data_IF_432894968542
#
_entry.id   IF_432894968542
#
_cell.length_a   1.000
_cell.length_b   1.000
_cell.length_c   1.000
_cell.angle_alpha   90.00
_cell.angle_beta   90.00
_cell.angle_gamma   90.00
#
_symmetry.space_group_name_H-M   'P 1'
#
loop_
_entity.id
_entity.type
_entity.pdbx_description
1 polymer ?
#
# COMPACT_ATOMS: atom_id res chain seq x y z
N UNK A 1 4.26 16.87 -40.60
CA UNK A 1 3.24 16.16 -40.01
C UNK A 1 4.43 15.39 -39.23
N UNK A 2 5.32 15.41 -38.62
CA UNK A 2 6.10 14.38 -37.74
C UNK A 2 5.77 14.01 -36.51
N UNK A 3 5.33 13.18 -36.02
CA UNK A 3 4.87 12.68 -34.81
C UNK A 3 5.89 12.01 -34.49
N UNK A 4 6.61 12.24 -33.57
CA UNK A 4 8.20 11.85 -33.17
C UNK A 4 7.94 10.25 -32.15
N UNK A 5 8.51 9.47 -32.41
CA UNK A 5 8.07 7.80 -31.74
C UNK A 5 9.00 7.61 -30.40
N UNK A 6 9.25 8.85 -29.77
CA UNK A 6 10.04 8.90 -28.50
C UNK A 6 9.89 8.85 -27.19
N UNK A 7 8.16 9.10 -27.07
CA UNK A 7 7.56 9.37 -25.59
C UNK A 7 7.11 8.04 -25.63
N UNK A 8 7.21 6.76 -26.31
CA UNK A 8 6.60 5.23 -25.58
C UNK A 8 7.41 4.77 -24.26
N UNK A 9 8.68 4.79 -24.69
CA UNK A 9 9.27 3.88 -23.51
C UNK A 9 9.89 4.53 -21.99
N UNK A 10 9.52 5.31 -21.73
CA UNK A 10 9.33 6.09 -20.21
C UNK A 10 7.98 5.57 -19.63
N UNK A 11 7.27 4.95 -20.22
CA UNK A 11 5.81 4.92 -19.75
C UNK A 11 5.85 3.31 -19.09
N UNK A 12 6.54 2.22 -19.84
CA UNK A 12 6.88 1.18 -19.53
C UNK A 12 6.91 0.00 -18.15
N UNK A 13 7.94 0.88 -17.34
CA UNK A 13 8.39 0.57 -16.09
C UNK A 13 7.21 0.48 -15.29
N UNK A 14 6.20 1.54 -15.28
CA UNK A 14 5.32 2.30 -14.37
C UNK A 14 4.01 1.62 -14.71
N UNK A 15 3.77 0.88 -16.56
CA UNK A 15 2.62 0.34 -17.01
C UNK A 15 1.89 -0.22 -16.25
N UNK A 16 0.61 0.44 -15.78
CA UNK A 16 -0.46 -0.43 -15.16
C UNK A 16 0.08 -1.86 -14.93
N UNK A 17 0.07 -2.88 -16.12
CA UNK A 17 0.34 -4.12 -15.83
C UNK A 17 1.70 -4.27 -15.41
N UNK A 18 2.39 -3.53 -14.98
CA UNK A 18 3.90 -3.67 -14.64
C UNK A 18 3.79 -3.80 -13.10
N UNK A 19 2.53 -2.89 -12.66
CA UNK A 19 2.49 -2.69 -11.21
C UNK A 19 1.57 -3.92 -10.75
N UNK A 20 0.86 -3.85 -11.25
CA UNK A 20 -0.48 -5.37 -11.17
C UNK A 20 0.78 -6.83 -11.19
N UNK A 21 2.03 -6.94 -11.86
CA UNK A 21 2.91 -7.91 -11.63
C UNK A 21 3.40 -7.72 -10.52
N UNK A 22 3.73 -6.30 -10.08
CA UNK A 22 4.25 -6.72 -8.89
C UNK A 22 4.13 -6.79 -7.71
N UNK A 23 2.74 -5.86 -7.38
CA UNK A 23 1.74 -6.81 -6.51
C UNK A 23 1.75 -7.73 -6.76
N UNK A 24 1.71 -8.65 -7.30
CA UNK A 24 1.36 -10.39 -7.62
C UNK A 24 2.66 -10.85 -6.61
N UNK A 25 3.83 -10.32 -6.80
CA UNK A 25 5.20 -11.03 -6.25
C UNK A 25 5.02 -10.22 -5.25
N UNK A 26 4.53 -9.45 -4.38
CA UNK A 26 4.40 -8.89 -3.25
C UNK A 26 3.48 -9.78 -2.51
N UNK A 27 2.34 -10.29 -2.65
CA UNK A 27 1.60 -10.92 -2.18
C UNK A 27 2.41 -12.28 -1.93
N UNK A 28 2.91 -13.04 -2.96
CA UNK A 28 3.63 -13.76 -2.76
C UNK A 28 4.93 -14.08 -1.94
N UNK A 29 5.74 -13.32 -1.97
CA UNK A 29 6.63 -12.85 -0.61
C UNK A 29 5.67 -12.93 0.58
N UNK A 30 4.73 -12.20 0.83
CA UNK A 30 3.89 -12.20 1.99
C UNK A 30 3.42 -13.52 2.26
N UNK A 31 2.72 -14.16 1.01
CA UNK A 31 2.51 -15.54 1.89
C UNK A 31 3.94 -16.58 2.41
N UNK A 32 5.18 -16.38 1.35
CA UNK A 32 5.65 -17.14 1.99
C UNK A 32 6.44 -16.57 3.32
N UNK A 33 6.32 -15.46 3.52
CA UNK A 33 6.58 -14.92 5.07
C UNK A 33 5.71 -15.63 5.82
N UNK A 34 4.27 -15.71 5.81
CA UNK A 34 3.47 -16.18 6.46
C UNK A 34 3.70 -18.13 6.84
N UNK A 35 3.97 -18.26 5.86
CA UNK A 35 4.19 -19.85 5.73
C UNK A 35 5.65 -20.22 6.84
N UNK A 36 6.68 -19.80 6.27
CA UNK A 36 7.70 -19.24 7.22
C UNK A 36 7.88 -19.66 8.74
N UNK A 37 6.89 -18.35 9.30
CA UNK A 37 6.34 -18.69 10.38
C UNK A 37 5.81 -19.78 11.02
N UNK A 38 4.77 -20.61 10.42
CA UNK A 38 4.33 -21.91 10.32
C UNK A 38 5.16 -22.45 10.96
N UNK A 39 6.41 -22.59 10.29
CA UNK A 39 7.31 -23.67 10.07
C UNK A 39 8.66 -23.31 10.72
N UNK A 40 8.50 -22.38 11.46
CA UNK A 40 9.89 -21.40 12.08
C UNK A 40 11.30 -21.44 11.52
N UNK A 41 10.63 -21.40 10.45
CA UNK A 41 11.81 -20.72 9.45
C UNK A 41 12.42 -19.33 9.95
N UNK A 42 13.12 -18.97 11.01
CA UNK A 42 13.71 -17.90 11.36
C UNK A 42 14.29 -16.96 10.30
N UNK A 43 15.23 -16.96 9.44
CA UNK A 43 15.62 -16.67 8.60
C UNK A 43 14.56 -15.80 7.32
N UNK A 44 13.10 -16.34 7.19
CA UNK A 44 12.54 -15.81 5.92
C UNK A 44 11.30 -14.96 6.29
N UNK A 45 11.35 -14.73 7.97
CA UNK A 45 10.25 -14.14 8.68
C UNK A 45 10.42 -12.30 8.14
N UNK A 46 11.44 -11.70 7.83
CA UNK A 46 11.42 -10.37 7.25
C UNK A 46 10.76 -10.35 5.81
N UNK A 47 11.20 -11.79 5.40
CA UNK A 47 10.18 -11.23 3.81
C UNK A 47 9.10 -10.84 3.99
N UNK A 48 7.89 -11.35 4.85
CA UNK A 48 6.77 -10.84 5.08
C UNK A 48 6.95 -9.25 4.89
N UNK A 49 7.29 -8.58 6.11
CA UNK A 49 7.46 -7.16 5.89
C UNK A 49 7.90 -6.55 4.78
N UNK A 50 8.61 -6.89 4.09
CA UNK A 50 9.64 -6.20 2.42
C UNK A 50 8.10 -6.63 1.60
N UNK A 51 7.43 -8.23 1.88
CA UNK A 51 6.60 -7.67 1.19
C UNK A 51 5.32 -6.70 0.86
N UNK A 52 5.07 -6.78 2.21
CA UNK A 52 3.91 -5.17 2.36
C UNK A 52 4.68 -3.97 2.43
N UNK A 53 5.59 -4.14 2.36
CA UNK A 53 6.22 -2.65 1.83
C UNK A 53 6.23 -2.11 0.46
N UNK A 54 6.27 -3.28 -0.22
CA UNK A 54 6.76 -3.30 -1.86
C UNK A 54 4.94 -3.35 -2.03
N UNK A 55 4.28 -3.64 -1.29
CA UNK A 55 2.76 -3.82 -1.72
C UNK A 55 2.20 -2.29 -1.29
N UNK A 56 2.41 -1.86 -0.09
CA UNK A 56 1.82 -0.20 0.50
C UNK A 56 2.73 0.60 -0.74
N UNK A 57 3.84 0.46 -1.10
CA UNK A 57 4.33 1.68 -2.10
C UNK A 57 3.63 1.33 -3.43
N UNK A 58 3.31 0.86 -3.85
CA UNK A 58 2.58 0.47 -5.18
C UNK A 58 1.41 0.52 -5.21
N UNK A 59 0.75 0.38 -4.10
CA UNK A 59 -0.57 0.65 -4.06
C UNK A 59 -0.76 2.32 -3.38
N UNK A 60 0.25 3.30 -3.06
CA UNK A 60 0.30 4.64 -2.92
C UNK A 60 0.50 4.99 -4.28
N UNK A 61 1.42 4.25 -5.18
CA UNK A 61 1.80 5.00 -6.31
C UNK A 61 0.49 4.62 -7.30
N UNK A 62 -0.14 3.83 -7.41
CA UNK A 62 -0.93 3.48 -8.47
C UNK A 62 -2.43 4.38 -7.96
N UNK A 63 -2.61 4.23 -6.44
CA UNK A 63 -3.73 5.56 -6.05
C UNK A 63 -3.55 7.01 -6.15
N UNK A 64 -2.35 7.39 -6.66
CA UNK A 64 -1.98 8.86 -6.88
C UNK A 64 -2.12 8.82 -8.39
N UNK A 65 -1.53 7.81 -9.29
CA UNK A 65 -1.81 7.90 -10.74
C UNK A 65 -3.19 7.67 -11.07
N UNK A 66 -3.65 7.16 -10.04
CA UNK A 66 -5.43 7.30 -10.68
C UNK A 66 -6.05 8.12 -10.41
N UNK A 67 -5.82 8.99 -9.03
CA UNK A 67 -6.32 10.32 -8.72
C UNK A 67 -5.74 11.79 -9.23
N UNK A 68 -4.53 11.22 -9.92
CA UNK A 68 -3.97 12.49 -11.50
C UNK A 68 -4.83 12.51 -12.03
N UNK A 69 -5.67 10.81 -12.73
CA UNK A 69 -6.21 10.82 -14.42
C UNK A 69 -7.83 11.15 -13.79
N UNK A 70 -8.53 10.99 -12.80
CA UNK A 70 -9.93 10.60 -12.56
C UNK A 70 -10.06 11.60 -11.26
N UNK A 71 -9.51 12.21 -10.55
CA UNK A 71 -10.02 12.85 -9.50
C UNK A 71 -10.23 12.11 -8.02
N UNK A 72 -10.88 12.39 -7.15
CA UNK A 72 -11.54 11.89 -6.14
C UNK A 72 -12.61 11.37 -6.27
N UNK A 73 -13.60 11.43 -7.49
CA UNK A 73 -14.86 10.83 -7.75
C UNK A 73 -15.02 10.11 -7.72
N UNK A 74 -16.27 8.65 -7.01
CA UNK A 74 -16.06 7.06 -6.68
C UNK A 74 -14.94 6.57 -6.52
N UNK A 75 -13.91 7.30 -5.62
CA UNK A 75 -12.90 6.41 -4.77
C UNK A 75 -13.36 5.89 -3.74
N UNK A 76 -14.49 6.18 -2.84
CA UNK A 76 -14.31 5.23 -1.49
C UNK A 76 -15.54 3.51 -2.34
N UNK A 77 -16.80 4.29 -3.45
CA UNK A 77 -17.08 3.44 -4.05
C UNK A 77 -16.45 1.86 -4.37
N UNK A 78 -14.90 2.67 -4.81
CA UNK A 78 -13.92 1.49 -6.21
C UNK A 78 -13.41 0.45 -5.30
N UNK A 79 -13.15 1.52 -3.59
CA UNK A 79 -12.10 0.50 -2.71
C UNK A 79 -13.19 -0.29 -2.07
N UNK A 80 -14.23 0.56 -1.27
CA UNK A 80 -14.92 -0.38 -0.51
C UNK A 80 -15.25 -1.52 -0.84
N UNK A 81 -16.23 -1.87 -2.72
CA UNK A 81 -16.02 -2.85 -3.46
C UNK A 81 -15.21 -4.41 -3.33
N UNK A 82 -13.58 -3.53 -3.48
CA UNK A 82 -13.16 -4.28 -4.30
C UNK A 82 -11.50 -4.85 -3.16
N UNK A 83 -12.10 -4.14 -1.75
CA UNK A 83 -11.05 -4.75 -0.88
C UNK A 83 -11.86 -4.56 0.60
N UNK A 84 -12.62 -3.58 0.94
CA UNK A 84 -13.17 -3.79 2.40
C UNK A 84 -14.45 -4.73 2.39
N UNK A 85 -15.19 -4.56 1.26
CA UNK A 85 -16.21 -5.96 0.89
C UNK A 85 -16.04 -7.51 0.80
N UNK A 86 -14.74 -7.52 0.35
CA UNK A 86 -14.06 -8.92 0.80
C UNK A 86 -13.72 -9.55 1.43
N UNK A 87 -12.65 -8.74 2.18
CA UNK A 87 -12.40 -8.83 3.87
C UNK A 87 -13.52 -9.05 4.33
N UNK A 88 -14.84 -8.51 4.63
CA UNK A 88 -15.79 -8.69 5.83
C UNK A 88 -16.19 -9.75 5.26
N UNK A 89 -16.05 -10.15 4.08
CA UNK A 89 -17.33 -11.20 3.60
C UNK A 89 -16.56 -12.67 4.67
N UNK A 90 -14.86 -12.92 3.82
CA UNK A 90 -13.81 -13.62 4.41
C UNK A 90 -13.99 -13.60 6.11
N UNK A 91 -14.14 -12.31 6.49
CA UNK A 91 -13.92 -12.21 8.20
C UNK A 91 -15.11 -13.04 8.82
N UNK A 92 -16.54 -13.03 8.04
CA UNK A 92 -17.78 -13.18 8.34
C UNK A 92 -17.97 -14.90 8.48
N UNK A 93 -17.32 -15.38 7.53
CA UNK A 93 -17.22 -16.73 7.14
C UNK A 93 -15.88 -17.43 7.97
N UNK A 94 -14.94 -16.87 7.95
CA UNK A 94 -13.94 -17.39 9.38
C UNK A 94 -14.41 -17.39 10.95
N UNK A 95 -15.36 -16.35 10.99
CA UNK A 95 -16.09 -16.23 12.45
C UNK A 95 -17.28 -17.37 12.71
N UNK A 96 -18.15 -17.90 11.54
CA UNK A 96 -18.78 -19.14 11.48
C UNK A 96 -18.00 -20.33 11.36
N UNK A 97 -17.20 -20.70 10.88
CA UNK A 97 -16.08 -21.47 10.66
C UNK A 97 -15.54 -21.89 12.11
N UNK A 98 -15.14 -20.62 13.16
CA UNK A 98 -14.68 -20.75 14.31
C UNK A 98 -15.96 -20.97 15.53
N UNK A 99 -17.00 -21.13 15.01
CA UNK A 99 -18.07 -20.84 15.77
C UNK A 99 -18.65 -19.88 16.93
N UNK A 100 -17.61 -18.71 16.72
CA UNK A 100 -17.97 -17.78 17.57
C UNK A 100 -17.79 -16.02 17.37
N UNK A 101 -19.20 -15.78 17.86
CA UNK A 101 -19.80 -15.13 16.72
C UNK A 101 -19.88 -13.75 18.06
N UNK A 102 -19.32 -13.71 19.51
CA UNK A 102 -19.14 -12.60 19.98
C UNK A 102 -19.04 -11.48 19.53
N UNK A 103 -19.58 -10.51 20.38
CA UNK A 103 -19.16 -8.89 20.33
C UNK A 103 -17.77 -8.56 19.87
N UNK A 104 -17.25 -9.42 20.89
CA UNK A 104 -15.36 -8.75 20.81
C UNK A 104 -14.92 -9.59 19.37
N UNK A 105 -15.31 -10.35 18.51
CA UNK A 105 -15.35 -10.91 17.29
C UNK A 105 -15.83 -9.86 16.14
N UNK A 106 -16.82 -9.27 16.29
CA UNK A 106 -17.24 -8.41 15.73
C UNK A 106 -16.44 -7.01 15.76
N UNK A 107 -16.33 -6.57 16.98
CA UNK A 107 -15.43 -5.62 17.20
C UNK A 107 -14.30 -5.35 16.67
N UNK A 108 -13.37 -6.53 16.77
CA UNK A 108 -11.56 -7.04 15.83
C UNK A 108 -12.42 -7.43 14.20
N UNK A 109 -13.24 -6.72 13.77
CA UNK A 109 -13.34 -6.37 12.62
C UNK A 109 -12.64 -4.91 12.00
N UNK A 110 -12.85 -4.31 12.90
CA UNK A 110 -12.85 -3.14 12.84
C UNK A 110 -11.51 -2.82 13.59
N UNK A 111 -11.03 -3.21 14.59
CA UNK A 111 -9.70 -3.06 15.59
C UNK A 111 -8.82 -4.04 15.12
N UNK A 112 -8.13 -3.98 13.82
CA UNK A 112 -7.17 -4.79 13.15
C UNK A 112 -5.92 -4.90 14.15
N UNK A 113 -6.03 -3.62 14.96
CA UNK A 113 -4.24 -3.76 15.68
C UNK A 113 -3.48 -4.61 15.72
N UNK A 114 -4.51 -5.89 16.40
CA UNK A 114 -3.84 -6.91 17.10
C UNK A 114 -4.15 -8.17 16.40
N UNK A 115 -4.56 -8.17 15.41
CA UNK A 115 -5.41 -9.23 14.30
C UNK A 115 -4.26 -10.17 13.33
N UNK A 116 -4.51 -11.01 12.88
CA UNK A 116 -3.45 -11.32 11.87
C UNK A 116 -3.71 -11.03 10.38
N UNK A 117 -4.92 -9.76 10.78
CA UNK A 117 -5.30 -8.81 9.31
C UNK A 117 -5.17 -7.78 9.62
N UNK A 118 -4.14 -7.18 10.43
CA UNK A 118 -3.43 -5.82 10.78
C UNK A 118 -3.25 -5.36 9.13
N UNK A 119 -2.37 -6.04 8.33
CA UNK A 119 -2.16 -4.79 7.30
C UNK A 119 -3.17 -4.48 6.48
N UNK A 120 -4.30 -5.26 5.95
CA UNK A 120 -5.75 -4.47 5.53
C UNK A 120 -6.26 -2.99 6.17
N UNK A 121 -6.15 -3.52 7.87
CA UNK A 121 -6.92 -2.25 8.65
C UNK A 121 -5.64 -1.07 8.17
N UNK A 122 -4.64 -1.52 8.61
CA UNK A 122 -3.39 -0.27 8.04
C UNK A 122 -3.48 0.45 6.26
N UNK A 123 -3.73 -0.57 5.36
CA UNK A 123 -4.23 -0.45 4.08
C UNK A 123 -5.42 0.38 3.81
N UNK A 124 -6.44 0.02 4.47
CA UNK A 124 -7.55 1.55 4.50
C UNK A 124 -6.96 2.89 5.45
N UNK A 125 -6.58 2.76 6.55
CA UNK A 125 -6.39 3.93 7.21
C UNK A 125 -5.30 5.07 6.02
N UNK A 126 -4.24 3.95 5.65
CA UNK A 126 -3.70 5.03 4.62
C UNK A 126 -4.54 5.24 3.37
N UNK A 127 -5.12 5.12 2.91
CA UNK A 127 -6.28 5.56 2.17
C UNK A 127 -7.50 6.52 2.65
N UNK A 128 -7.85 6.14 4.14
CA UNK A 128 -8.55 7.36 4.54
C UNK A 128 -7.50 8.77 4.23
N UNK A 129 -6.41 8.38 5.15
CA UNK A 129 -5.38 9.82 5.16
C UNK A 129 -4.87 9.97 3.90
N UNK A 130 -4.71 9.54 2.73
CA UNK A 130 -4.67 10.00 1.33
C UNK A 130 -5.62 10.79 0.66
N UNK A 131 -6.86 10.55 1.14
CA UNK A 131 -8.12 10.69 0.62
C UNK A 131 -8.16 12.11 1.36
N UNK A 132 -8.64 12.56 2.60
CA UNK A 132 -8.49 13.88 3.96
C UNK A 132 -7.35 14.44 2.78
N UNK A 133 -6.06 13.99 2.43
CA UNK A 133 -5.15 14.74 2.32
C UNK A 133 -5.43 15.20 0.43
N UNK A 134 -6.23 15.07 -0.15
CA UNK A 134 -6.37 14.83 -1.36
C UNK A 134 -7.63 16.13 -1.48
N UNK A 135 -8.62 16.07 -0.68
CA UNK A 135 -10.24 16.74 -0.39
C UNK A 135 -8.89 18.56 0.30
N UNK A 136 -7.98 18.34 0.43
CA UNK A 136 -7.66 19.96 1.47
C UNK A 136 -6.97 20.34 -0.09
N UNK A 137 -7.05 19.95 -0.97
CA UNK A 137 -6.52 19.86 -2.66
C UNK A 137 -5.37 20.90 -2.83
N UNK A 138 -4.33 21.52 -1.39
CA UNK A 138 -2.88 22.65 -1.75
C UNK A 138 -1.92 21.64 -1.76
N UNK A 139 -1.04 21.53 -2.47
CA UNK A 139 0.32 20.30 -2.66
C UNK A 139 0.89 20.33 -1.03
N UNK A 140 1.42 22.25 -0.35
CA UNK A 140 1.48 21.43 0.74
C UNK A 140 1.04 20.87 1.84
N UNK A 141 -0.32 21.17 1.99
CA UNK A 141 -1.14 20.39 3.12
C UNK A 141 -1.31 19.22 2.71
N UNK A 142 -1.37 18.09 1.39
CA UNK A 142 -1.58 17.16 1.30
C UNK A 142 -0.10 16.44 1.71
N UNK A 143 1.04 17.10 1.80
CA UNK A 143 2.30 16.27 1.97
C UNK A 143 1.85 16.26 3.95
N UNK A 144 1.83 17.48 4.61
CA UNK A 144 1.79 17.84 6.00
C UNK A 144 0.94 16.48 6.40
N UNK A 145 -0.22 16.15 5.68
CA UNK A 145 -1.63 15.08 6.25
C UNK A 145 -1.61 14.43 6.15
N UNK A 146 -0.04 13.65 5.07
CA UNK A 146 0.66 12.41 4.72
C UNK A 146 1.76 12.38 6.24
N UNK A 147 2.62 13.70 6.31
CA UNK A 147 3.58 13.01 6.84
C UNK A 147 3.19 12.94 8.48
N UNK A 148 1.95 14.02 9.08
CA UNK A 148 1.95 14.00 10.16
C UNK A 148 1.06 11.83 10.58
N UNK A 149 0.42 11.48 9.51
CA UNK A 149 -0.18 10.52 9.24
C UNK A 149 0.88 9.41 9.56
N UNK A 150 2.12 9.53 8.93
CA UNK A 150 3.08 8.46 8.65
C UNK A 150 3.58 8.60 10.57
N UNK A 151 3.77 9.83 11.09
CA UNK A 151 4.26 10.08 12.72
C UNK A 151 3.08 9.22 13.51
N UNK A 152 2.09 9.15 13.45
CA UNK A 152 0.52 9.06 13.91
C UNK A 152 1.51 7.36 13.98
N UNK A 153 1.56 6.52 12.93
CA UNK A 153 1.64 5.40 12.26
C UNK A 153 2.95 4.99 12.76
N UNK A 154 3.92 5.62 13.20
CA UNK A 154 5.71 5.44 14.10
C UNK A 154 5.15 5.50 15.43
N UNK A 155 4.62 6.28 15.56
CA UNK A 155 4.51 6.57 17.43
C UNK A 155 3.07 5.88 18.37
N UNK A 156 1.91 6.03 17.32
CA UNK A 156 0.43 5.72 18.19
C UNK A 156 0.38 4.61 18.01
N UNK A 157 0.61 3.58 16.84
CA UNK A 157 0.53 2.13 16.17
C UNK A 157 0.82 1.24 16.49
N UNK A 158 0.83 0.16 16.40
CA UNK A 158 1.41 -1.00 16.68
C UNK A 158 2.80 -1.39 16.04
N UNK A 159 4.02 -1.83 16.76
CA UNK A 159 5.43 -2.00 15.86
C UNK A 159 5.62 -2.54 14.16
N UNK A 160 4.49 -3.16 13.85
CA UNK A 160 4.29 -3.69 12.58
C UNK A 160 3.62 -2.62 11.55
N UNK A 161 2.75 -1.54 12.38
CA UNK A 161 2.61 0.15 11.65
C UNK A 161 3.53 0.73 11.44
N UNK A 162 4.32 0.72 12.33
CA UNK A 162 5.49 1.57 12.45
C UNK A 162 6.50 1.66 11.41
N UNK A 163 7.00 0.10 10.94
CA UNK A 163 7.71 -0.38 10.76
C UNK A 163 7.12 0.16 8.74
N UNK A 164 5.81 0.38 8.83
CA UNK A 164 5.28 0.34 7.48
C UNK A 164 5.03 1.94 6.97
N UNK A 165 5.47 2.58 8.29
CA UNK A 165 4.72 4.11 7.95
C UNK A 165 5.48 5.22 7.18
N UNK A 166 6.31 4.90 6.31
CA UNK A 166 7.05 5.39 4.84
C UNK A 166 6.67 4.92 3.86
N UNK A 167 6.57 3.35 3.96
CA UNK A 167 6.26 3.35 2.30
C UNK A 167 5.39 3.46 1.20
N UNK A 168 3.98 3.87 1.66
CA UNK A 168 2.91 4.42 1.02
C UNK A 168 2.82 5.44 0.64
N UNK A 169 3.44 6.68 1.57
CA UNK A 169 4.00 7.62 1.43
C UNK A 169 4.76 7.97 -0.11
N UNK A 170 6.46 7.29 0.23
CA UNK A 170 7.03 6.81 -0.94
C UNK A 170 6.80 6.29 -2.37
N UNK A 171 5.26 5.80 -2.41
CA UNK A 171 4.50 5.55 -3.44
C UNK A 171 4.16 6.74 -3.97
N UNK A 172 3.43 7.52 -3.18
CA UNK A 172 2.64 8.75 -3.91
C UNK A 172 3.95 10.04 -4.09
N UNK A 173 4.90 9.52 -3.46
CA UNK A 173 6.19 11.01 -3.78
C UNK A 173 6.56 10.38 -5.10
N UNK A 174 6.87 9.20 -5.42
CA UNK A 174 7.38 8.22 -6.86
C UNK A 174 6.53 8.99 -7.95
N UNK A 175 5.29 8.90 -7.62
CA UNK A 175 4.10 9.06 -8.53
C UNK A 175 4.47 10.58 -8.88
N UNK A 176 4.11 11.23 -8.22
CA UNK A 176 4.21 12.81 -7.91
C UNK A 176 5.69 13.05 -9.24
N UNK A 177 6.99 12.41 -8.85
CA UNK A 177 8.32 12.82 -9.44
C UNK A 177 8.45 11.53 -10.76
N UNK A 178 7.57 11.06 -10.98
CA UNK A 178 7.65 9.93 -12.18
C UNK A 178 8.69 10.41 -13.92
N UNK A 179 8.29 11.58 -14.33
CA UNK A 179 8.72 12.34 -15.07
C UNK A 179 9.77 12.41 -15.00
N UNK A 180 10.55 12.91 -13.46
CA UNK A 180 11.81 13.16 -13.42
C UNK A 180 12.54 12.07 -13.17
N UNK A 181 12.13 10.44 -12.77
CA UNK A 181 12.56 9.32 -12.42
C UNK A 181 12.79 8.65 -14.07
N UNK A 182 12.00 8.87 -14.96
CA UNK A 182 11.93 8.79 -16.14
C UNK A 182 13.40 9.05 -16.94
N UNK A 183 13.33 10.59 -16.96
CA UNK A 183 14.79 11.49 -17.35
C UNK A 183 15.87 10.87 -16.61
N UNK A 184 16.23 10.19 -15.45
CA UNK A 184 17.31 10.00 -14.87
C UNK A 184 17.50 8.50 -15.66
N UNK A 185 18.23 8.16 -16.29
CA UNK A 185 18.98 7.01 -17.02
C UNK A 185 19.56 5.94 -15.97
N UNK A 186 19.44 6.25 -14.72
CA UNK A 186 20.16 5.49 -13.69
C UNK A 186 19.12 4.83 -12.79
N UNK A 187 18.65 3.41 -13.22
CA UNK A 187 17.82 2.77 -12.65
C UNK A 187 18.55 2.12 -11.26
N UNK A 188 19.29 2.58 -10.80
CA UNK A 188 20.12 2.55 -9.55
C UNK A 188 19.24 3.65 -8.23
N UNK A 189 18.75 4.62 -8.82
CA UNK A 189 18.05 5.35 -7.47
C UNK A 189 16.74 4.65 -6.81
N UNK A 190 16.32 4.13 -8.06
CA UNK A 190 14.48 3.60 -7.98
C UNK A 190 15.02 2.50 -6.87
N UNK A 191 15.78 1.44 -7.24
CA UNK A 191 16.53 0.20 -6.57
C UNK A 191 16.56 0.33 -4.83
N UNK A 192 17.99 2.06 -4.54
CA UNK A 192 18.17 2.09 -3.65
C UNK A 192 16.68 2.72 -2.83
N UNK A 193 15.92 3.65 -3.66
CA UNK A 193 14.95 3.94 -2.49
C UNK A 193 13.84 2.86 -2.41
N UNK A 194 13.53 1.43 -3.33
CA UNK A 194 12.86 0.82 -2.42
C UNK A 194 13.53 -0.30 -1.46
N UNK A 195 15.29 -0.30 -1.32
CA UNK A 195 16.27 -1.02 -0.69
C UNK A 195 15.68 0.17 1.34
N UNK A 196 15.73 1.28 0.81
CA UNK A 196 15.82 1.98 2.06
C UNK A 196 14.78 1.97 2.74
N UNK A 197 13.19 1.93 2.15
CA UNK A 197 12.09 1.35 2.02
C UNK A 197 11.73 0.36 3.56
N UNK A 198 12.73 -0.95 3.00
CA UNK A 198 12.60 -2.17 3.56
C UNK A 198 13.95 -2.22 4.76
N UNK A 199 14.52 -0.99 5.32
CA UNK A 199 15.10 -1.15 5.62
C UNK A 199 14.95 -0.42 7.37
#
# INVERSE_FOLDING_TARGET
DNISPLSHNSDELLARKTTDVYRGWAILIIMIGHISGCWNWVGLGPLGGMGVAMFLLLSGYGLHESYKRCGIEGFWKKKLLRIVFPYVVFRIIWMMVEGDMSFHRWQSIVDCANSSFWYIDYLVRCYVAFWVACLLDKWHIKYVVLIMFALYSFFGLSTLCGQQSLSFIVGIVLSDNANKVSDVKNKRWVTVMAISVVL
#
